data_IF_707966816635
#
_entry.id   IF_707966816635
#
_cell.length_a   1.000
_cell.length_b   1.000
_cell.length_c   1.000
_cell.angle_alpha   90.00
_cell.angle_beta   90.00
_cell.angle_gamma   90.00
#
_symmetry.space_group_name_H-M   'P 1'
#
loop_
_entity.id
_entity.type
_entity.pdbx_description
1 polymer ?
#
# COMPACT_ATOMS: atom_id res chain seq x y z
N UNK A 1 -31.25 34.85 -15.33
CA UNK A 1 -30.54 33.56 -15.81
C UNK A 1 -31.75 32.63 -14.46
N UNK A 2 -31.68 31.30 -14.99
CA UNK A 2 -32.50 30.26 -13.53
C UNK A 2 -31.93 29.81 -12.81
N UNK A 3 -32.02 30.21 -11.73
CA UNK A 3 -30.74 29.95 -10.41
C UNK A 3 -30.12 28.57 -10.57
N UNK A 4 -29.19 28.13 -10.06
CA UNK A 4 -28.65 27.11 -10.34
C UNK A 4 -29.41 26.13 -9.67
N UNK A 5 -29.49 25.08 -9.41
CA UNK A 5 -29.95 24.33 -8.13
C UNK A 5 -29.03 24.37 -7.55
N UNK A 6 -29.31 23.90 -5.90
CA UNK A 6 -28.30 23.58 -4.58
C UNK A 6 -28.38 22.33 -4.47
N UNK A 7 -27.52 21.14 -4.51
CA UNK A 7 -27.39 20.19 -4.03
C UNK A 7 -27.07 19.52 -2.22
N UNK A 8 -26.43 21.12 -1.80
CA UNK A 8 -26.09 20.70 -0.62
C UNK A 8 -26.93 19.67 0.95
N UNK A 9 -28.01 19.80 0.71
CA UNK A 9 -29.05 19.12 1.43
C UNK A 9 -29.44 18.02 0.89
N UNK A 10 -28.48 17.21 -0.26
CA UNK A 10 -28.69 16.07 -0.87
C UNK A 10 -27.69 15.09 -0.62
N UNK A 11 -26.37 16.27 -0.37
CA UNK A 11 -25.39 15.12 -0.20
C UNK A 11 -25.52 13.60 0.84
N UNK A 12 -25.14 12.44 0.81
CA UNK A 12 -24.67 11.81 2.06
C UNK A 12 -23.89 12.17 2.99
N UNK A 13 -24.25 12.01 4.40
CA UNK A 13 -22.85 12.43 5.44
C UNK A 13 -21.60 11.93 4.67
N UNK A 14 -21.63 10.85 4.20
CA UNK A 14 -19.81 10.38 3.91
C UNK A 14 -18.91 11.04 2.89
N UNK A 15 -20.11 11.74 2.05
CA UNK A 15 -19.69 12.32 0.92
C UNK A 15 -18.42 13.16 1.33
N UNK A 16 -17.91 13.67 0.46
CA UNK A 16 -16.90 14.58 0.61
C UNK A 16 -16.41 15.43 -0.87
N UNK A 17 -16.89 17.01 -0.57
CA UNK A 17 -16.21 17.37 -2.20
C UNK A 17 -14.74 17.60 -2.42
N UNK A 18 -15.26 16.37 -2.99
CA UNK A 18 -13.18 16.11 -3.22
C UNK A 18 -13.25 16.24 -4.99
N UNK A 19 -13.05 17.87 -5.60
CA UNK A 19 -12.85 17.57 -6.87
C UNK A 19 -11.68 16.58 -7.97
N UNK A 20 -12.15 16.07 -8.90
CA UNK A 20 -11.45 15.89 -9.67
C UNK A 20 -10.55 16.09 -10.65
N UNK A 21 -9.00 15.86 -9.19
CA UNK A 21 -7.85 17.09 -9.56
C UNK A 21 -6.55 16.15 -10.59
N UNK A 22 -5.81 16.74 -11.27
CA UNK A 22 -5.03 16.00 -11.72
C UNK A 22 -4.07 15.52 -10.70
N UNK A 23 -3.12 14.46 -11.06
CA UNK A 23 -2.00 14.41 -10.30
C UNK A 23 -0.56 15.64 -10.81
N UNK A 24 -0.21 16.18 -9.35
CA UNK A 24 0.37 17.27 -9.63
C UNK A 24 1.93 16.08 -9.15
N UNK A 25 2.75 16.74 -10.47
CA UNK A 25 4.24 16.33 -10.34
C UNK A 25 4.46 17.47 -9.57
N UNK A 26 6.35 17.79 -9.53
CA UNK A 26 6.94 18.61 -9.52
C UNK A 26 8.52 17.81 -10.20
N UNK A 27 9.47 18.57 -10.24
CA UNK A 27 10.40 18.62 -10.81
C UNK A 27 11.02 17.36 -10.40
N UNK A 28 11.16 17.47 -9.27
CA UNK A 28 12.04 16.30 -8.17
C UNK A 28 10.82 15.62 -7.49
N UNK A 29 10.07 14.46 -7.98
CA UNK A 29 9.12 14.41 -7.64
C UNK A 29 9.52 12.86 -6.65
N UNK A 30 9.42 13.32 -5.43
CA UNK A 30 9.49 12.05 -4.71
C UNK A 30 8.28 11.52 -3.73
N UNK A 31 7.08 12.18 -3.77
CA UNK A 31 5.56 12.09 -3.50
C UNK A 31 5.28 10.43 -3.90
N UNK A 32 5.03 10.51 -5.40
CA UNK A 32 4.40 9.67 -5.68
C UNK A 32 4.75 8.22 -5.64
N UNK A 33 4.32 7.19 -5.42
CA UNK A 33 4.45 5.70 -5.35
C UNK A 33 4.41 4.98 -6.59
N UNK A 34 4.93 5.16 -8.34
CA UNK A 34 4.76 4.87 -9.16
C UNK A 34 6.38 4.38 -9.47
N UNK A 35 5.87 2.92 -10.42
CA UNK A 35 7.41 1.91 -10.64
C UNK A 35 7.78 3.15 -11.56
N UNK A 36 9.51 2.70 -12.12
CA UNK A 36 9.93 3.00 -12.70
C UNK A 36 9.24 2.95 -14.42
N UNK A 37 9.56 4.36 -14.98
CA UNK A 37 8.38 4.03 -16.36
C UNK A 37 9.60 3.62 -17.33
N UNK A 38 10.96 3.58 -17.51
CA UNK A 38 12.19 3.13 -18.27
C UNK A 38 11.89 1.77 -18.26
N UNK A 39 11.30 0.62 -16.91
CA UNK A 39 11.24 -0.70 -16.70
C UNK A 39 9.90 -0.96 -16.95
N UNK A 40 9.25 -0.07 -17.21
CA UNK A 40 7.60 -0.69 -17.97
C UNK A 40 7.99 -2.29 -19.44
N UNK A 41 7.22 -3.71 -18.76
CA UNK A 41 7.65 -4.27 -19.67
C UNK A 41 6.88 -4.82 -20.87
N UNK A 42 6.47 -3.13 -21.98
CA UNK A 42 5.46 -2.86 -22.82
C UNK A 42 5.69 -3.52 -23.90
N UNK A 43 6.25 -4.08 -24.69
CA UNK A 43 6.68 -5.05 -25.54
C UNK A 43 6.10 -6.91 -24.80
N UNK A 44 6.12 -7.37 -24.42
CA UNK A 44 5.60 -8.58 -23.44
C UNK A 44 4.44 -8.76 -22.98
N UNK A 45 3.93 -7.11 -22.68
CA UNK A 45 2.16 -7.00 -22.64
C UNK A 45 1.54 -6.78 -23.60
N UNK A 46 2.01 -6.38 -24.59
CA UNK A 46 1.45 -6.68 -26.13
C UNK A 46 1.26 -7.30 -26.52
N UNK A 47 2.57 -8.28 -26.93
CA UNK A 47 2.72 -9.79 -26.62
C UNK A 47 1.46 -10.58 -25.68
N UNK A 48 1.51 -10.08 -24.70
CA UNK A 48 0.51 -11.27 -23.91
C UNK A 48 -1.20 -10.85 -24.16
N UNK A 49 -1.16 -9.34 -24.28
CA UNK A 49 -2.82 -9.76 -24.78
C UNK A 49 -3.02 -9.96 -25.92
N UNK A 50 -2.35 -9.85 -26.93
CA UNK A 50 -2.67 -10.86 -28.42
C UNK A 50 -3.13 -12.31 -27.86
N UNK A 51 -1.93 -13.03 -27.23
CA UNK A 51 -1.73 -14.28 -26.63
C UNK A 51 -3.20 -14.53 -26.06
N UNK A 52 -3.35 -13.58 -25.09
CA UNK A 52 -4.67 -13.64 -24.14
C UNK A 52 -5.98 -13.46 -25.08
N UNK A 53 -6.02 -12.82 -25.88
CA UNK A 53 -7.39 -12.84 -26.39
C UNK A 53 -7.52 -13.79 -27.58
N UNK A 54 -6.80 -14.21 -28.42
CA UNK A 54 -6.22 -15.85 -29.41
C UNK A 54 -7.07 -16.88 -28.33
N UNK A 55 -6.41 -16.78 -27.33
CA UNK A 55 -6.60 -17.92 -26.10
C UNK A 55 -8.51 -17.69 -25.80
N UNK A 56 -8.60 -16.29 -25.76
CA UNK A 56 -10.05 -16.48 -25.07
C UNK A 56 -11.24 -16.49 -26.34
N UNK A 57 -10.71 -15.88 -27.48
CA UNK A 57 -11.46 -15.59 -28.47
C UNK A 57 -12.75 -14.83 -28.42
N UNK A 58 -14.17 -15.57 -29.06
CA UNK A 58 -15.35 -15.37 -29.22
C UNK A 58 -15.99 -15.28 -27.85
N UNK A 59 -15.45 -16.06 -26.74
CA UNK A 59 -15.93 -15.75 -25.25
C UNK A 59 -15.95 -14.63 -24.98
N UNK A 60 -15.01 -13.61 -24.93
CA UNK A 60 -15.08 -11.84 -24.72
C UNK A 60 -16.00 -11.46 -24.82
N UNK A 61 -17.21 -11.92 -25.54
CA UNK A 61 -18.81 -11.45 -26.06
C UNK A 61 -19.25 -11.55 -24.37
N UNK A 62 -19.00 -12.51 -23.92
CA UNK A 62 -19.46 -13.18 -22.13
C UNK A 62 -19.03 -12.23 -20.87
N UNK A 63 -19.97 -12.41 -20.05
CA UNK A 63 -19.33 -11.17 -18.68
C UNK A 63 -18.67 -12.26 -18.47
N UNK A 64 -17.43 -12.16 -17.68
CA UNK A 64 -16.60 -13.45 -16.98
C UNK A 64 -16.93 -13.75 -15.45
N UNK A 65 -16.19 -14.62 -15.08
CA UNK A 65 -16.99 -15.23 -13.57
C UNK A 65 -16.78 -13.76 -13.15
N UNK A 66 -17.59 -13.74 -12.13
CA UNK A 66 -17.99 -12.45 -10.62
C UNK A 66 -16.14 -12.81 -9.98
N UNK A 67 -15.76 -13.87 -9.59
CA UNK A 67 -14.40 -14.24 -9.18
C UNK A 67 -13.30 -13.61 -9.56
N UNK A 68 -13.27 -13.07 -11.52
CA UNK A 68 -12.61 -12.77 -12.04
C UNK A 68 -12.12 -14.11 -12.73
N UNK A 69 -11.32 -13.67 -13.84
CA UNK A 69 -10.31 -14.81 -14.36
C UNK A 69 -10.09 -16.09 -13.64
N UNK A 70 -10.24 -17.63 -14.14
CA UNK A 70 -9.40 -18.76 -13.58
C UNK A 70 -8.66 -18.66 -13.72
N UNK A 71 -7.52 -18.89 -14.86
CA UNK A 71 -6.76 -19.06 -15.09
C UNK A 71 -5.75 -18.21 -14.34
N UNK A 72 -5.83 -16.29 -14.20
CA UNK A 72 -5.23 -15.73 -13.48
C UNK A 72 -5.23 -16.31 -12.19
N UNK A 73 -6.27 -16.22 -11.50
CA UNK A 73 -6.69 -17.14 -9.62
C UNK A 73 -5.71 -17.87 -9.92
N UNK A 74 -5.35 -19.25 -10.55
CA UNK A 74 -4.63 -19.92 -10.79
C UNK A 74 -3.28 -19.74 -10.35
N UNK A 75 -2.86 -19.39 -11.64
CA UNK A 75 -1.41 -18.84 -11.52
C UNK A 75 -0.98 -18.00 -10.37
N UNK A 76 -1.87 -16.79 -9.73
CA UNK A 76 -1.95 -16.32 -8.75
C UNK A 76 -1.40 -17.13 -7.51
N UNK A 77 -2.31 -18.19 -7.11
CA UNK A 77 -2.74 -19.50 -6.18
C UNK A 77 -0.55 -20.36 -5.75
N UNK A 78 -0.58 -20.19 -7.18
CA UNK A 78 1.02 -20.99 -7.93
C UNK A 78 1.60 -19.75 -7.22
N UNK A 79 1.97 -18.53 -7.79
CA UNK A 79 2.72 -17.70 -6.86
C UNK A 79 2.96 -17.47 -5.51
N UNK A 80 1.65 -17.42 -5.10
CA UNK A 80 1.50 -17.08 -3.26
C UNK A 80 1.72 -18.73 -2.60
N UNK A 81 1.60 -19.77 -3.04
CA UNK A 81 2.09 -21.08 -2.51
C UNK A 81 3.63 -21.17 -2.45
N UNK A 82 4.38 -20.70 -4.00
CA UNK A 82 5.28 -20.69 -4.61
C UNK A 82 6.64 -19.64 -3.24
N UNK A 83 6.35 -18.76 -3.32
CA UNK A 83 6.72 -17.62 -2.94
C UNK A 83 6.66 -17.46 -1.35
N UNK A 84 5.49 -17.38 -0.97
CA UNK A 84 4.81 -17.30 0.69
C UNK A 84 4.37 -18.29 1.31
N UNK A 85 4.86 -19.34 0.83
CA UNK A 85 4.63 -20.59 1.22
C UNK A 85 2.95 -21.14 1.80
N UNK A 86 1.76 -20.14 0.97
CA UNK A 86 0.24 -19.93 1.14
C UNK A 86 -0.61 -21.42 0.73
N UNK A 87 -1.34 -21.58 1.71
CA UNK A 87 -1.65 -22.91 1.19
C UNK A 87 -3.37 -22.61 0.95
N UNK A 88 -2.95 -22.02 -0.62
CA UNK A 88 -4.25 -21.27 -1.25
C UNK A 88 -4.77 -21.49 -2.74
N UNK A 89 -5.73 -21.94 -3.22
CA UNK A 89 -6.20 -21.99 -4.31
C UNK A 89 -7.31 -20.82 -5.05
N UNK A 90 -7.41 -21.08 -6.11
CA UNK A 90 -7.72 -20.36 -6.73
C UNK A 90 -9.55 -20.23 -6.16
N UNK A 91 -10.19 -20.82 -5.46
CA UNK A 91 -11.17 -20.89 -5.58
C UNK A 91 -11.39 -20.22 -3.62
N UNK A 92 -9.75 -19.89 -3.05
CA UNK A 92 -9.85 -18.65 -1.79
C UNK A 92 -9.70 -17.44 -2.09
N UNK A 93 -9.61 -17.31 -3.25
CA UNK A 93 -9.36 -15.50 -3.76
C UNK A 93 -10.29 -14.99 -4.86
N UNK A 94 -10.46 -14.04 -5.59
CA UNK A 94 -11.24 -12.37 -5.88
C UNK A 94 -10.26 -11.66 -6.68
N UNK A 95 -10.24 -11.63 -7.83
CA UNK A 95 -9.71 -10.72 -8.30
C UNK A 95 -10.95 -9.11 -8.27
N UNK A 96 -9.88 -8.21 -8.16
CA UNK A 96 -10.54 -7.20 -7.65
C UNK A 96 -9.44 -5.83 -8.33
N UNK A 97 -10.15 -4.32 -8.93
CA UNK A 97 -9.71 -3.30 -9.55
C UNK A 97 -8.40 -2.66 -8.90
N UNK A 98 -7.45 -3.62 -8.76
CA UNK A 98 -6.02 -3.32 -7.86
C UNK A 98 -7.08 -3.53 -6.13
N UNK A 99 -5.56 -3.27 -5.19
CA UNK A 99 -5.31 -3.59 -3.93
C UNK A 99 -6.88 -2.07 -2.89
N UNK A 100 -7.11 -0.76 -3.44
CA UNK A 100 -7.49 -0.35 -3.45
C UNK A 100 -9.17 -1.08 -3.32
N UNK A 101 -9.82 -1.47 -4.06
CA UNK A 101 -11.04 -2.07 -4.27
C UNK A 101 -11.01 -3.10 -3.34
N UNK A 102 -10.48 -3.85 -3.14
CA UNK A 102 -10.22 -5.39 -2.08
C UNK A 102 -10.12 -4.80 -0.59
N UNK A 103 -9.23 -3.36 -0.46
CA UNK A 103 -8.92 -2.97 0.92
C UNK A 103 -10.48 -2.78 1.18
N UNK A 104 -11.13 -1.57 0.19
CA UNK A 104 -12.67 -0.61 0.38
C UNK A 104 -13.44 -1.91 0.45
N UNK A 105 -13.52 -2.67 -0.19
CA UNK A 105 -14.95 -3.92 -0.01
C UNK A 105 -14.67 -4.78 1.78
N UNK A 106 -13.30 -4.67 2.28
CA UNK A 106 -13.40 -5.77 3.19
C UNK A 106 -13.89 -4.41 4.67
N UNK A 107 -13.12 -3.84 3.96
CA UNK A 107 -13.48 -2.12 5.55
C UNK A 107 -15.18 -2.30 5.01
N UNK A 108 -15.87 -2.20 4.28
CA UNK A 108 -17.19 -2.02 4.49
C UNK A 108 -17.92 -3.54 5.30
N UNK A 109 -17.56 -4.98 4.83
CA UNK A 109 -18.06 -6.40 5.22
C UNK A 109 -17.84 -6.12 6.61
N UNK A 110 -16.59 -5.27 7.13
CA UNK A 110 -16.17 -5.70 8.53
C UNK A 110 -16.35 -4.25 9.59
N UNK A 111 -16.48 -3.56 9.21
CA UNK A 111 -16.73 -2.11 10.40
C UNK A 111 -17.79 -1.50 9.94
N UNK A 112 -18.60 -1.02 11.09
CA UNK A 112 -19.52 -0.35 11.24
C UNK A 112 -19.36 0.92 11.60
N UNK A 113 -19.95 1.96 11.28
CA UNK A 113 -19.46 3.30 12.14
C UNK A 113 -19.70 3.27 13.80
N UNK A 114 -18.41 3.86 14.06
CA UNK A 114 -17.77 3.77 15.13
C UNK A 114 -17.12 2.61 15.73
N UNK A 115 -16.78 1.61 15.23
CA UNK A 115 -16.21 0.28 15.26
C UNK A 115 -14.84 0.92 15.09
N UNK A 116 -13.78 0.22 16.18
CA UNK A 116 -12.60 0.62 16.49
C UNK A 116 -12.01 -0.46 15.35
N UNK A 117 -11.08 0.13 14.60
CA UNK A 117 -10.23 -0.91 13.28
C UNK A 117 -8.60 0.00 13.96
N UNK A 118 -8.13 -1.26 14.12
CA UNK A 118 -6.37 -1.48 14.65
C UNK A 118 -5.15 -0.62 13.67
N UNK A 119 -4.63 0.41 13.73
CA UNK A 119 -3.61 0.28 12.59
C UNK A 119 -2.38 0.74 13.00
N UNK A 120 -1.04 0.27 12.55
CA UNK A 120 0.11 0.77 12.88
C UNK A 120 0.13 2.70 13.08
N UNK A 121 1.33 3.07 13.79
CA UNK A 121 1.02 4.79 13.95
C UNK A 121 1.42 5.32 12.67
N UNK A 122 1.87 4.89 11.85
CA UNK A 122 2.21 5.32 10.46
C UNK A 122 1.48 4.42 9.80
N UNK A 123 0.21 4.34 8.59
CA UNK A 123 -0.04 3.80 7.84
C UNK A 123 -0.67 4.43 6.26
N UNK A 124 -0.59 3.38 5.45
CA UNK A 124 -0.99 3.81 4.28
C UNK A 124 -2.11 5.05 3.89
N UNK A 125 -1.87 5.96 3.40
CA UNK A 125 -2.65 6.86 3.74
C UNK A 125 -4.35 6.77 2.95
N UNK A 126 -4.19 6.06 1.58
CA UNK A 126 -5.40 5.74 0.89
C UNK A 126 -6.04 4.25 1.99
N UNK A 127 -6.11 4.17 2.44
CA UNK A 127 -6.38 2.99 3.44
C UNK A 127 -7.19 3.56 4.56
N UNK A 128 -5.90 4.92 5.46
CA UNK A 128 -6.42 5.72 6.56
C UNK A 128 -7.45 6.33 6.17
N UNK A 129 -7.56 7.14 4.90
CA UNK A 129 -9.10 7.43 4.33
C UNK A 129 -9.95 6.92 4.05
N UNK A 130 -10.24 5.40 3.52
CA UNK A 130 -10.96 4.96 3.19
C UNK A 130 -11.33 4.45 4.81
N UNK A 131 -11.10 3.82 5.92
CA UNK A 131 -11.84 3.61 6.91
C UNK A 131 -12.18 4.83 7.58
N UNK A 132 -11.50 6.24 7.34
CA UNK A 132 -12.14 7.50 7.97
C UNK A 132 -13.92 7.54 7.61
N UNK A 133 -13.74 7.52 5.95
CA UNK A 133 -14.72 7.62 5.10
C UNK A 133 -15.79 6.71 5.44
N UNK A 134 -15.61 5.45 5.79
CA UNK A 134 -16.77 4.27 6.49
C UNK A 134 -17.12 4.45 7.63
N UNK A 135 -16.53 5.40 8.79
CA UNK A 135 -16.98 6.22 10.01
C UNK A 135 -16.40 5.35 10.98
N UNK A 136 -14.94 4.30 10.79
CA UNK A 136 -14.41 3.97 11.69
C UNK A 136 -13.45 5.01 12.55
N UNK A 137 -13.70 4.53 14.09
CA UNK A 137 -12.75 4.94 14.86
C UNK A 137 -11.26 4.00 14.74
N UNK A 138 -10.42 5.13 14.08
CA UNK A 138 -9.00 4.93 13.34
C UNK A 138 -7.94 4.60 15.07
N UNK A 139 -7.44 3.91 15.23
CA UNK A 139 -6.62 3.59 16.37
C UNK A 139 -5.30 3.16 16.26
N UNK A 140 -4.04 4.25 16.33
CA UNK A 140 -2.80 3.55 16.52
C UNK A 140 -2.46 2.69 17.34
N UNK A 141 -1.52 1.74 17.46
CA UNK A 141 -0.64 0.85 18.06
C UNK A 141 0.77 1.43 17.51
N UNK A 142 1.26 1.58 19.06
CA UNK A 142 3.23 1.79 18.85
C UNK A 142 3.58 1.20 18.11
N UNK A 143 4.68 1.08 17.55
CA UNK A 143 5.63 0.80 16.65
C UNK A 143 7.03 1.13 16.55
N UNK A 144 7.90 0.05 17.11
CA UNK A 144 9.10 0.42 16.40
C UNK A 144 10.18 0.10 15.72
N UNK A 145 11.16 -0.20 15.26
CA UNK A 145 12.25 -0.61 14.10
C UNK A 145 11.45 -2.19 13.67
N UNK A 146 10.96 -2.83 14.49
CA UNK A 146 10.55 -4.03 13.74
C UNK A 146 9.08 -4.30 14.01
N UNK A 147 8.28 -3.04 13.87
CA UNK A 147 6.97 -3.07 13.10
C UNK A 147 5.79 -3.34 14.73
N UNK A 148 4.92 -3.36 14.63
CA UNK A 148 4.01 -3.29 15.86
C UNK A 148 4.55 -3.66 17.08
N UNK A 149 4.52 -3.46 18.22
CA UNK A 149 4.86 -3.80 19.29
C UNK A 149 3.39 -4.55 20.15
N UNK A 150 3.74 -6.16 20.39
CA UNK A 150 3.14 -6.97 20.53
C UNK A 150 1.95 -6.57 21.94
N UNK A 151 3.14 -5.81 23.12
CA UNK A 151 2.70 -5.09 24.17
C UNK A 151 1.66 -4.12 24.12
N UNK A 152 1.89 -2.73 23.20
CA UNK A 152 1.13 -1.84 22.87
C UNK A 152 -0.18 -2.21 22.05
N UNK A 153 -0.11 -3.14 21.32
CA UNK A 153 -0.88 -4.00 20.40
C UNK A 153 -2.07 -4.39 21.58
N UNK A 154 -1.96 -4.99 22.63
CA UNK A 154 -2.74 -6.13 23.80
C UNK A 154 -3.19 -5.09 24.73
N UNK A 155 -2.44 -3.81 25.22
CA UNK A 155 -2.93 -2.56 25.56
C UNK A 155 -4.25 -1.73 24.99
N UNK A 156 -3.97 -1.39 24.22
CA UNK A 156 -5.04 -1.12 22.98
C UNK A 156 -5.64 -1.74 22.85
N UNK A 157 -5.97 -2.65 22.97
CA UNK A 157 -7.35 -3.77 22.41
C UNK A 157 -8.06 -4.24 23.68
N UNK A 158 -6.99 -4.09 24.86
CA UNK A 158 -7.60 -4.46 26.52
C UNK A 158 -8.23 -2.73 26.62
N UNK A 159 -8.10 -1.56 26.22
CA UNK A 159 -8.16 -0.18 26.28
C UNK A 159 -9.73 -0.44 26.15
N UNK A 160 -9.73 -0.41 24.43
CA UNK A 160 -10.53 0.28 23.77
C UNK A 160 -11.99 -0.92 24.07
N UNK A 161 -11.37 -2.21 24.54
CA UNK A 161 -12.83 -3.33 25.28
C UNK A 161 -13.09 -2.96 26.06
N UNK A 162 -12.98 -1.92 27.29
CA UNK A 162 -13.03 -1.83 28.59
C UNK A 162 -13.95 -0.16 28.26
N UNK A 163 -13.28 0.19 27.21
CA UNK A 163 -14.46 1.30 26.81
C UNK A 163 -15.80 0.85 26.02
N UNK A 164 -15.85 0.21 26.11
CA UNK A 164 -17.42 -0.74 25.42
C UNK A 164 -17.35 -1.05 23.99
N UNK A 165 -16.05 -0.19 23.53
CA UNK A 165 -15.88 -0.29 21.96
C UNK A 165 -15.88 -1.78 21.26
N UNK A 166 -16.29 -1.25 19.93
CA UNK A 166 -15.81 -3.70 19.30
C UNK A 166 -14.93 -3.07 17.88
N UNK A 167 -13.59 -4.08 18.65
CA UNK A 167 -12.56 -3.75 18.20
C UNK A 167 -12.20 -4.90 16.99
N UNK A 168 -12.56 -4.55 15.40
CA UNK A 168 -13.06 -5.01 14.38
C UNK A 168 -11.91 -6.07 13.90
N UNK A 169 -10.50 -5.51 13.76
CA UNK A 169 -9.30 -6.15 12.97
C UNK A 169 -8.31 -5.09 13.33
N UNK A 170 -7.00 -5.79 13.01
CA UNK A 170 -5.44 -5.34 13.23
C UNK A 170 -5.74 -5.21 11.59
N UNK A 171 -5.08 -4.00 10.83
CA UNK A 171 -4.79 -3.46 9.26
C UNK A 171 -3.24 -3.70 9.37
N UNK A 172 -2.23 -4.13 8.61
CA UNK A 172 -1.19 -4.03 8.67
C UNK A 172 -0.50 -4.09 7.10
N UNK A 173 0.85 -3.56 7.02
CA UNK A 173 1.58 -3.53 5.89
C UNK A 173 2.63 -4.60 6.22
N UNK A 174 2.97 -5.64 6.26
CA UNK A 174 4.06 -6.44 7.36
C UNK A 174 5.57 -6.56 6.49
N UNK A 175 5.27 -5.78 5.26
CA UNK A 175 6.49 -5.73 4.14
C UNK A 175 6.52 -5.17 3.37
N UNK A 176 7.76 -3.96 3.73
CA UNK A 176 8.67 -2.67 3.49
C UNK A 176 7.12 -1.53 3.43
N UNK A 177 6.96 -1.15 4.71
CA UNK A 177 5.91 -0.88 4.73
C UNK A 177 5.61 0.90 4.38
N UNK A 178 4.66 0.85 4.10
CA UNK A 178 4.05 2.41 3.79
C UNK A 178 3.56 3.22 4.82
N UNK A 179 4.66 3.90 5.20
CA UNK A 179 5.19 4.67 4.58
C UNK A 179 6.76 4.45 5.29
N UNK A 180 7.11 3.73 6.38
CA UNK A 180 8.09 3.34 7.00
C UNK A 180 9.26 2.87 6.59
N UNK A 181 9.06 1.83 5.60
CA UNK A 181 10.21 0.92 4.51
C UNK A 181 10.93 -0.36 5.18
N UNK A 182 9.91 -0.79 6.82
CA UNK A 182 10.68 -1.85 7.63
C UNK A 182 10.02 -3.13 6.62
N UNK A 183 10.64 -3.76 7.67
CA UNK A 183 10.29 -5.53 7.10
C UNK A 183 9.82 -5.60 8.61
N UNK A 184 8.16 -6.30 9.21
CA UNK A 184 8.60 -7.53 9.84
C UNK A 184 8.91 -8.34 10.49
N UNK A 185 10.01 -8.60 11.22
CA UNK A 185 10.10 -10.22 11.54
C UNK A 185 9.30 -11.37 11.51
N UNK A 186 9.82 -12.29 11.56
CA UNK A 186 8.74 -13.71 11.77
C UNK A 186 8.76 -14.08 12.72
N UNK A 187 9.47 -13.68 14.21
CA UNK A 187 9.00 -13.60 15.68
C UNK A 187 8.03 -12.65 16.02
N UNK A 188 8.30 -11.76 15.72
CA UNK A 188 7.48 -10.26 15.88
C UNK A 188 6.08 -9.95 15.36
N UNK A 189 5.47 -11.16 13.98
CA UNK A 189 4.51 -11.52 13.24
C UNK A 189 4.09 -12.49 13.92
N UNK A 190 4.70 -13.59 14.39
CA UNK A 190 3.78 -15.12 15.52
C UNK A 190 3.90 -13.71 17.11
N UNK A 191 4.38 -12.72 17.38
CA UNK A 191 3.91 -12.17 18.65
C UNK A 191 2.59 -11.50 18.82
N UNK A 192 2.36 -10.87 17.22
CA UNK A 192 1.27 -10.10 16.88
C UNK A 192 0.00 -10.86 16.75
N UNK A 193 0.22 -11.87 15.71
CA UNK A 193 -1.13 -13.30 15.89
C UNK A 193 -1.17 -13.58 17.37
N UNK A 194 -0.59 -14.07 18.06
CA UNK A 194 -0.80 -14.45 19.52
C UNK A 194 -1.45 -13.63 20.28
N UNK A 195 -1.29 -12.37 20.35
CA UNK A 195 -2.05 -11.24 20.94
C UNK A 195 -3.38 -11.23 20.06
N UNK A 196 -3.76 -11.01 19.33
CA UNK A 196 -4.77 -10.83 18.21
C UNK A 196 -5.81 -12.14 18.22
N UNK A 197 -5.15 -13.32 18.47
CA UNK A 197 -5.73 -14.68 18.60
C UNK A 197 -6.16 -14.18 19.83
N UNK A 198 -5.41 -14.20 20.87
CA UNK A 198 -6.00 -13.86 22.37
C UNK A 198 -7.11 -13.35 22.41
N UNK A 199 -7.76 -12.15 22.29
CA UNK A 199 -8.28 -11.47 21.38
C UNK A 199 -9.33 -11.66 20.31
N UNK A 200 -9.40 -13.14 19.36
CA UNK A 200 -10.31 -12.70 18.76
C UNK A 200 -10.09 -12.26 17.94
N UNK A 201 -9.41 -11.35 17.21
CA UNK A 201 -9.33 -10.58 16.63
C UNK A 201 -8.73 -10.54 15.21
N UNK A 202 -9.46 -10.62 14.04
CA UNK A 202 -8.67 -10.73 12.54
C UNK A 202 -7.37 -9.73 12.27
N UNK A 203 -6.65 -10.39 11.90
CA UNK A 203 -5.81 -9.20 10.71
C UNK A 203 -5.98 -9.41 9.57
N UNK A 204 -5.91 -8.07 8.77
CA UNK A 204 -5.93 -7.37 7.86
C UNK A 204 -4.83 -7.28 6.80
N UNK A 205 -3.62 -8.16 6.55
CA UNK A 205 -2.31 -7.80 5.61
C UNK A 205 -2.42 -7.76 4.16
N UNK A 206 -2.00 -6.55 4.45
CA UNK A 206 -1.82 -5.73 2.98
C UNK A 206 -0.04 -6.03 2.35
N UNK A 207 -0.40 -6.87 1.29
CA UNK A 207 1.11 -7.21 1.25
C UNK A 207 1.51 -6.88 -0.37
N UNK A 208 0.80 -5.83 -0.40
CA UNK A 208 1.33 -4.81 -2.48
C UNK A 208 2.86 -4.89 -2.48
N UNK A 209 3.39 -4.94 -0.98
CA UNK A 209 5.06 -4.58 -1.63
C UNK A 209 5.91 -5.95 -1.75
N UNK A 210 6.18 -7.53 -1.17
CA UNK A 210 6.49 -7.99 -1.01
C UNK A 210 7.54 -8.66 -1.77
N UNK A 211 6.93 -8.21 -3.14
CA UNK A 211 7.79 -9.02 -4.42
C UNK A 211 9.22 -8.11 -4.65
N UNK A 212 8.99 -6.93 -4.13
CA UNK A 212 9.78 -5.55 -3.99
C UNK A 212 11.40 -6.13 -3.44
N UNK A 213 11.40 -7.01 -3.41
CA UNK A 213 13.03 -7.31 -1.97
C UNK A 213 14.35 -7.42 -2.79
N UNK A 214 14.97 -6.78 -3.02
CA UNK A 214 16.14 -6.49 -3.20
C UNK A 214 17.38 -7.14 -2.23
N UNK A 215 17.20 -6.87 -0.90
CA UNK A 215 17.80 -7.35 0.36
C UNK A 215 17.12 -7.99 1.07
N UNK A 216 18.26 -8.73 2.13
CA UNK A 216 16.83 -9.53 3.56
C UNK A 216 16.69 -11.10 3.09
N UNK A 217 15.85 -11.56 3.93
CA UNK A 217 14.91 -12.90 3.42
C UNK A 217 13.90 -12.28 3.54
N UNK A 218 13.31 -13.86 2.55
CA UNK A 218 11.66 -13.94 2.59
C UNK A 218 11.09 -14.16 4.20
N UNK A 219 10.00 -13.41 4.16
CA UNK A 219 9.49 -13.64 5.94
C UNK A 219 8.05 -13.89 5.52
N UNK A 220 7.72 -15.32 5.98
CA UNK A 220 6.24 -15.68 5.42
C UNK A 220 5.43 -14.89 6.22
N UNK A 221 4.12 -15.09 5.30
CA UNK A 221 2.88 -13.61 5.48
C UNK A 221 2.64 -14.39 7.06
N UNK A 222 1.41 -13.40 7.48
CA UNK A 222 0.69 -13.54 8.48
C UNK A 222 -0.63 -14.57 8.10
N UNK A 223 -1.09 -14.64 6.87
CA UNK A 223 -1.94 -15.40 6.39
C UNK A 223 -1.05 -16.89 6.20
N UNK A 224 -0.22 -17.27 6.43
CA UNK A 224 1.05 -18.71 5.96
C UNK A 224 1.10 -19.04 7.30
N UNK A 225 1.33 -18.28 8.74
CA UNK A 225 1.07 -18.42 10.09
C UNK A 225 0.34 -18.78 10.68
N UNK A 226 -0.99 -18.82 9.68
CA UNK A 226 -2.34 -19.01 10.78
C UNK A 226 -3.25 -19.97 9.94
N UNK A 227 -3.25 -20.81 11.22
CA UNK A 227 -4.30 -22.18 10.41
C UNK A 227 -5.78 -21.77 11.10
N UNK A 228 -6.17 -20.71 11.44
CA UNK A 228 -7.50 -20.76 12.02
C UNK A 228 -8.56 -19.59 11.01
N UNK A 229 -7.91 -19.14 10.04
CA UNK A 229 -8.73 -18.41 8.69
C UNK A 229 -8.83 -17.07 9.51
N UNK A 230 -8.08 -16.39 10.27
CA UNK A 230 -8.45 -15.35 11.20
C UNK A 230 -7.37 -14.17 10.30
N UNK A 231 -7.32 -14.54 8.77
CA UNK A 231 -6.08 -13.95 8.13
C UNK A 231 -6.88 -13.22 6.71
N UNK A 232 -7.12 -12.14 6.54
CA UNK A 232 -7.37 -11.47 5.22
C UNK A 232 -6.48 -10.65 4.50
N UNK A 233 -6.07 -11.22 3.48
CA UNK A 233 -4.62 -10.78 2.67
C UNK A 233 -5.09 -10.19 1.40
N UNK A 234 -4.59 -9.60 0.93
CA UNK A 234 -4.33 -8.61 -0.10
C UNK A 234 -3.17 -8.28 -0.77
N UNK A 235 -3.50 -8.84 -2.19
CA UNK A 235 -2.56 -8.54 -2.97
C UNK A 235 -2.10 -7.81 -4.38
N UNK A 236 -1.18 -6.92 -5.01
CA UNK A 236 -2.02 -6.27 -6.00
C UNK A 236 -0.40 -6.04 -6.85
N UNK A 237 -0.49 -6.33 -8.20
CA UNK A 237 0.40 -6.10 -9.21
C UNK A 237 0.67 -4.76 -10.11
N UNK A 238 -0.11 -3.32 -8.93
CA UNK A 238 0.50 -2.29 -9.61
C UNK A 238 1.66 -1.52 -9.61
N UNK A 239 2.74 -2.41 -8.34
CA UNK A 239 3.97 -2.25 -8.02
C UNK A 239 4.83 -3.31 -9.21
N UNK A 240 4.80 -4.55 -9.33
CA UNK A 240 5.60 -5.25 -9.83
C UNK A 240 5.08 -5.41 -11.72
N UNK A 241 3.73 -4.24 -11.84
CA UNK A 241 3.92 -4.23 -13.21
C UNK A 241 3.40 -2.90 -13.64
N UNK A 242 2.37 -2.47 -13.53
CA UNK A 242 2.34 -1.22 -13.55
C UNK A 242 0.75 -0.84 -12.86
N UNK A 243 0.55 -0.35 -12.20
CA UNK A 243 -0.47 0.45 -11.77
C UNK A 243 -1.72 1.18 -12.58
N UNK A 244 -1.53 1.21 -14.26
CA UNK A 244 -2.12 1.49 -14.65
C UNK A 244 -2.97 0.28 -15.24
N UNK A 245 -2.46 -1.01 -14.81
CA UNK A 245 -3.45 -2.32 -15.25
C UNK A 245 -4.57 -2.19 -14.44
N UNK A 246 -4.38 -2.01 -13.57
CA UNK A 246 -5.55 -1.46 -12.03
C UNK A 246 -6.13 -3.29 -11.90
N UNK A 247 -5.21 -4.11 -11.34
CA UNK A 247 -5.15 -5.39 -10.84
C UNK A 247 -4.85 -5.70 -9.42
N UNK A 248 -5.25 -6.42 -8.68
CA UNK A 248 -5.01 -6.71 -7.37
C UNK A 248 -5.99 -7.75 -7.19
N UNK A 249 -6.33 -8.67 -6.27
CA UNK A 249 -6.48 -9.85 -5.70
C UNK A 249 -6.50 -9.36 -3.73
N UNK A 250 -7.82 -10.57 -3.32
CA UNK A 250 -8.55 -10.38 -2.22
C UNK A 250 -8.14 -12.23 -1.58
N UNK A 251 -7.71 -12.35 -0.78
CA UNK A 251 -7.26 -14.13 -0.46
C UNK A 251 -8.19 -13.77 0.75
N UNK A 252 -8.94 -14.30 1.24
CA UNK A 252 -9.85 -14.85 2.68
C UNK A 252 -10.65 -16.05 2.49
N UNK A 253 -11.40 -16.42 3.98
CA UNK A 253 -12.39 -17.41 3.88
C UNK A 253 -13.36 -17.30 2.69
N UNK A 254 -13.93 -18.04 2.68
CA UNK A 254 -15.30 -18.24 1.95
C UNK A 254 -16.21 -16.84 2.29
N UNK A 255 -16.60 -17.17 3.44
CA UNK A 255 -17.58 -16.33 4.37
C UNK A 255 -17.39 -14.28 3.76
N UNK A 256 -15.73 -13.95 4.22
CA UNK A 256 -15.56 -12.76 4.24
C UNK A 256 -15.64 -13.01 2.60
N UNK A 257 -15.07 -13.36 2.32
CA UNK A 257 -15.35 -12.95 0.45
C UNK A 257 -16.51 -12.64 -0.20
N UNK A 258 -17.76 -13.89 0.62
CA UNK A 258 -19.32 -13.68 -0.10
C UNK A 258 -19.68 -12.72 0.95
N UNK A 259 -19.48 -12.11 2.07
CA UNK A 259 -19.61 -10.57 2.45
C UNK A 259 -19.21 -9.46 1.94
N UNK A 260 -18.04 -9.44 1.36
CA UNK A 260 -17.53 -8.42 1.10
C UNK A 260 -17.68 -8.17 -0.53
N UNK A 261 -18.04 -9.34 -1.17
CA UNK A 261 -18.77 -9.58 -2.88
C UNK A 261 -20.04 -8.53 -2.40
N UNK A 262 -20.48 -8.89 -1.38
CA UNK A 262 -22.22 -7.85 -1.66
C UNK A 262 -22.15 -6.28 -1.62
N UNK A 263 -20.38 -6.09 -1.23
CA UNK A 263 -20.12 -4.17 -2.20
C UNK A 263 -19.37 -4.26 -3.25
N UNK A 264 -19.09 -5.11 -3.64
CA UNK A 264 -18.42 -5.02 -5.00
C UNK A 264 -19.47 -4.18 -5.98
N UNK A 265 -19.35 -3.40 -6.74
CA UNK A 265 -20.03 -2.86 -7.71
C UNK A 265 -19.39 -2.94 -8.99
N UNK A 266 -20.01 -2.74 -10.56
CA UNK A 266 -19.56 -2.96 -12.02
C UNK A 266 -18.92 -4.58 -12.33
N UNK A 267 -19.63 -5.52 -11.09
CA UNK A 267 -18.98 -7.31 -11.91
C UNK A 267 -17.74 -7.37 -11.63
N UNK A 268 -17.73 -8.09 -12.70
CA UNK A 268 -15.87 -8.45 -12.56
C UNK A 268 -15.21 -7.69 -13.19
N UNK A 269 -13.41 -7.97 -12.77
CA UNK A 269 -12.54 -6.65 -13.40
C UNK A 269 -12.33 -7.14 -15.01
N UNK A 270 -11.74 -5.89 -15.50
CA UNK A 270 -11.82 -6.03 -16.87
C UNK A 270 -10.77 -7.53 -17.66
N UNK A 271 -11.54 -8.02 -18.27
CA UNK A 271 -10.39 -9.52 -19.02
C UNK A 271 -9.78 -8.83 -19.73
N UNK A 272 -9.41 -7.95 -20.21
CA UNK A 272 -8.18 -6.86 -21.17
C UNK A 272 -7.62 -7.39 -19.86
N UNK A 273 -7.43 -6.49 -19.15
CA UNK A 273 -6.24 -6.85 -18.36
C UNK A 273 -5.46 -8.46 -17.37
N UNK A 274 -6.93 -8.72 -17.17
CA UNK A 274 -6.76 -10.32 -16.10
C UNK A 274 -6.01 -11.01 -17.40
N UNK A 275 -6.09 -11.26 -19.05
CA UNK A 275 -5.50 -12.06 -19.97
C UNK A 275 -4.21 -11.75 -20.01
N UNK A 276 -4.29 -10.46 -19.89
CA UNK A 276 -2.96 -10.34 -20.06
C UNK A 276 -1.68 -10.26 -19.23
N UNK A 277 -2.23 -9.80 -18.03
CA UNK A 277 -1.64 -10.50 -16.88
C UNK A 277 -1.28 -11.90 -16.36
N UNK A 278 -2.34 -12.89 -17.10
CA UNK A 278 -2.33 -14.10 -17.33
C UNK A 278 -1.63 -14.95 -18.15
N UNK A 279 -1.28 -14.19 -19.34
CA UNK A 279 -0.11 -14.58 -20.23
C UNK A 279 1.06 -14.41 -19.93
N UNK A 280 1.22 -12.97 -19.43
CA UNK A 280 2.98 -12.41 -18.60
C UNK A 280 2.99 -13.18 -17.45
N UNK A 281 2.68 -13.78 -16.66
CA UNK A 281 2.88 -14.85 -15.43
C UNK A 281 3.42 -15.81 -16.27
N UNK A 282 3.17 -16.49 -17.09
CA UNK A 282 3.22 -17.78 -17.57
C UNK A 282 5.15 -17.52 -18.49
N UNK A 283 5.44 -16.65 -17.85
CA UNK A 283 7.32 -16.63 -18.48
C UNK A 283 8.17 -15.11 -18.27
N UNK A 284 7.44 -13.84 -18.23
CA UNK A 284 7.28 -12.83 -17.99
C UNK A 284 7.64 -12.17 -16.46
N UNK A 285 7.49 -12.54 -15.85
CA UNK A 285 7.01 -11.86 -14.76
C UNK A 285 8.01 -12.34 -13.59
N UNK A 286 8.51 -13.05 -13.29
CA UNK A 286 9.43 -13.78 -12.47
C UNK A 286 11.12 -13.27 -12.96
N UNK A 287 11.12 -13.25 -14.24
CA UNK A 287 12.24 -11.94 -14.24
C UNK A 287 12.03 -10.59 -14.80
N UNK A 288 10.99 -10.06 -14.61
CA UNK A 288 10.90 -8.69 -14.50
C UNK A 288 11.10 -7.97 -13.03
N UNK A 289 10.72 -8.45 -12.26
CA UNK A 289 10.49 -8.69 -10.71
C UNK A 289 12.17 -8.58 -10.43
N UNK A 290 13.12 -9.47 -10.79
CA UNK A 290 14.43 -9.56 -10.07
C UNK A 290 14.98 -8.00 -11.33
N UNK A 291 14.78 -8.13 -12.61
CA UNK A 291 15.36 -7.00 -13.12
C UNK A 291 14.86 -5.28 -12.19
N UNK A 292 13.30 -5.53 -11.68
CA UNK A 292 13.05 -4.43 -11.51
C UNK A 292 13.43 -3.96 -9.86
N UNK A 293 13.60 -5.21 -9.16
CA UNK A 293 14.51 -4.90 -7.93
C UNK A 293 16.32 -5.14 -8.09
N UNK A 294 16.82 -5.17 -9.01
CA UNK A 294 18.23 -4.37 -9.35
C UNK A 294 18.06 -3.41 -9.61
N UNK A 295 17.17 -2.65 -10.40
CA UNK A 295 17.07 -0.94 -10.46
C UNK A 295 16.58 -0.37 -9.23
N UNK A 296 15.76 -0.85 -8.59
CA UNK A 296 15.71 -0.55 -7.19
C UNK A 296 16.57 0.01 -6.39
N UNK A 297 17.23 -1.02 -6.25
CA UNK A 297 18.54 -1.49 -5.21
C UNK A 297 19.38 -0.13 -5.61
N UNK A 298 19.44 0.04 -6.61
CA UNK A 298 20.66 1.07 -6.94
C UNK A 298 20.12 2.22 -6.94
N UNK A 299 19.07 2.77 -6.96
CA UNK A 299 18.11 4.08 -6.56
C UNK A 299 18.01 4.11 -5.08
N UNK A 300 17.54 2.89 -4.41
CA UNK A 300 17.53 2.85 -2.95
C UNK A 300 19.03 3.59 -2.69
N UNK A 301 20.04 3.12 -2.94
CA UNK A 301 21.54 3.31 -2.53
C UNK A 301 21.86 4.87 -3.17
N UNK A 302 21.45 5.24 -3.78
CA UNK A 302 21.20 6.68 -4.62
C UNK A 302 20.63 7.54 -3.47
N UNK A 303 19.44 7.13 -2.98
CA UNK A 303 18.81 8.36 -2.04
C UNK A 303 19.42 7.99 -0.50
N UNK A 304 20.09 6.66 -0.12
CA UNK A 304 20.59 7.11 1.01
C UNK A 304 22.10 7.61 1.33
N UNK A 305 22.48 7.54 -0.21
CA UNK A 305 24.30 8.50 -0.27
C UNK A 305 23.51 9.64 0.07
N UNK A 306 22.55 10.16 -0.81
CA UNK A 306 22.09 11.60 -1.45
C UNK A 306 21.86 12.28 0.27
N UNK A 307 20.98 11.64 0.81
CA UNK A 307 20.37 11.75 2.03
C UNK A 307 21.72 12.15 3.25
N UNK A 308 22.62 11.27 3.26
CA UNK A 308 23.99 11.34 3.65
C UNK A 308 24.81 12.20 3.71
N UNK A 309 25.36 12.60 2.07
CA UNK A 309 25.95 13.79 1.78
C UNK A 309 25.32 15.21 1.71
N UNK A 310 23.89 15.68 1.79
CA UNK A 310 23.61 16.67 1.84
C UNK A 310 22.81 16.58 3.19
N UNK A 311 22.39 15.97 4.18
CA UNK A 311 21.96 16.68 5.68
C UNK A 311 23.14 15.56 6.81
N UNK A 312 24.00 14.74 6.65
CA UNK A 312 25.08 13.88 7.64
C UNK A 312 24.10 13.63 8.63
N UNK A 313 24.35 14.04 9.71
CA UNK A 313 23.93 13.34 11.23
C UNK A 313 22.46 14.49 11.70
N UNK A 314 22.40 15.65 10.62
CA UNK A 314 21.44 16.54 10.95
C UNK A 314 19.77 15.37 10.90
N UNK A 315 19.77 14.43 10.53
CA UNK A 315 18.48 14.16 9.83
C UNK A 315 18.53 12.44 10.20
N UNK A 316 17.43 11.10 10.37
CA UNK A 316 18.01 10.13 10.60
C UNK A 316 16.64 9.42 9.70
N UNK A 317 17.02 8.38 8.94
CA UNK A 317 16.46 7.90 7.55
C UNK A 317 16.43 6.28 8.02
N UNK A 318 15.48 5.27 7.16
CA UNK A 318 15.06 3.90 7.27
C UNK A 318 16.67 3.79 6.19
N UNK A 319 16.73 2.31 6.44
CA UNK A 319 17.78 1.95 4.99
C UNK A 319 16.58 0.88 4.54
N UNK A 320 15.96 0.93 3.72
CA UNK A 320 14.77 -0.27 3.38
C UNK A 320 15.85 -1.63 2.65
N UNK A 321 15.07 -2.85 2.55
CA UNK A 321 15.89 -4.06 1.95
C UNK A 321 15.15 -4.37 0.53
N UNK A 322 13.88 -3.58 0.59
CA UNK A 322 12.29 -3.34 -0.46
C UNK A 322 11.93 -2.35 -0.10
N UNK A 323 10.56 -2.37 -1.13
CA UNK A 323 9.62 -1.54 -1.40
C UNK A 323 10.14 -0.31 -2.22
N UNK A 324 9.46 0.64 -2.01
CA UNK A 324 9.71 1.72 -2.61
C UNK A 324 10.16 3.07 -2.02
N UNK A 325 10.38 3.29 -0.30
CA UNK A 325 10.42 4.22 0.67
C UNK A 325 11.20 4.18 1.54
N UNK A 326 11.97 5.27 1.51
CA UNK A 326 12.98 6.21 2.42
C UNK A 326 11.83 7.09 3.37
N UNK A 327 11.77 6.06 4.86
CA UNK A 327 11.26 7.45 6.03
C UNK A 327 12.18 8.52 6.84
N UNK A 328 12.09 9.52 6.76
CA UNK A 328 13.01 10.61 7.29
C UNK A 328 12.98 11.22 8.19
N UNK A 329 12.91 11.20 9.08
CA UNK A 329 12.85 12.05 10.29
C UNK A 329 13.96 13.41 10.43
N UNK A 330 13.27 14.56 10.64
CA UNK A 330 14.05 15.68 10.84
C UNK A 330 13.98 16.26 12.42
N UNK A 331 14.66 16.90 12.92
CA UNK A 331 14.80 17.88 14.21
C UNK A 331 13.64 18.11 14.78
N UNK A 332 13.45 17.58 16.05
CA UNK A 332 12.57 18.19 16.61
C UNK A 332 11.85 19.77 16.56
N UNK A 333 10.60 19.70 16.16
CA UNK A 333 10.04 21.12 16.23
C UNK A 333 9.94 21.23 14.39
N UNK A 334 10.69 20.61 13.74
CA UNK A 334 10.69 21.06 12.30
C UNK A 334 9.27 20.83 11.82
N UNK A 335 8.82 21.78 11.84
CA UNK A 335 7.19 21.62 10.56
C UNK A 335 7.21 21.46 9.31
N UNK A 336 7.72 20.14 8.47
CA UNK A 336 7.61 20.01 7.21
C UNK A 336 6.04 20.27 6.68
N UNK A 337 5.16 19.93 7.39
CA UNK A 337 3.61 19.87 6.86
C UNK A 337 3.15 21.42 6.50
N UNK A 338 3.62 22.15 7.10
CA UNK A 338 3.54 23.65 6.74
C UNK A 338 3.96 24.28 5.55
N UNK A 339 5.46 23.81 5.35
CA UNK A 339 6.37 24.20 4.44
C UNK A 339 5.95 23.30 3.02
N UNK A 340 5.34 22.25 3.38
CA UNK A 340 5.39 21.42 1.58
C UNK A 340 4.78 21.83 0.45
N UNK A 341 3.84 22.88 0.74
CA UNK A 341 2.89 23.68 -1.04
C UNK A 341 4.48 24.71 -1.46
N UNK A 342 4.74 25.31 -0.50
CA UNK A 342 6.11 25.90 -1.09
C UNK A 342 7.34 25.51 -1.72
N UNK A 343 7.41 24.26 -0.80
CA UNK A 343 8.60 23.74 -1.72
C UNK A 343 8.05 23.07 -2.55
N UNK A 344 6.55 22.27 -2.40
CA UNK A 344 6.61 21.97 -4.22
C UNK A 344 6.51 22.88 -5.29
N UNK A 345 6.03 24.01 -4.84
CA UNK A 345 6.68 25.05 -6.12
C UNK A 345 7.78 25.29 -6.00
N UNK A 346 8.53 25.13 -5.68
CA UNK A 346 10.37 25.47 -5.35
C UNK A 346 10.75 24.07 -6.51
N UNK A 347 9.95 23.44 -6.80
CA UNK A 347 10.69 21.63 -7.65
C UNK A 347 10.63 20.40 -6.89
N UNK A 348 10.40 20.39 -5.49
CA UNK A 348 10.43 18.94 -5.13
C UNK A 348 9.20 18.88 -4.10
N UNK A 349 8.45 17.70 -4.38
CA UNK A 349 7.57 16.80 -3.91
C UNK A 349 7.84 15.92 -2.89
N UNK A 350 7.40 15.82 -1.74
CA UNK A 350 7.16 14.40 -0.64
C UNK A 350 5.89 14.37 -0.04
N UNK A 351 5.65 13.17 0.44
CA UNK A 351 4.28 12.88 1.78
C UNK A 351 5.15 13.95 3.10
N UNK A 352 4.37 14.35 3.84
CA UNK A 352 4.53 14.34 5.28
C UNK A 352 4.00 13.76 5.87
N UNK A 353 4.82 13.14 7.04
CA UNK A 353 4.56 12.47 8.10
C UNK A 353 3.33 12.09 8.77
N UNK A 354 2.65 13.51 8.92
CA UNK A 354 1.01 13.53 9.76
C UNK A 354 0.29 13.17 8.88
N UNK A 355 0.13 13.05 7.54
CA UNK A 355 -0.72 12.91 6.32
C UNK A 355 -1.12 10.88 6.26
N UNK A 356 0.34 10.43 7.35
CA UNK A 356 -0.33 8.86 7.62
C UNK A 356 -0.45 8.16 8.72
N UNK A 357 -0.97 9.58 9.99
CA UNK A 357 -1.24 9.38 11.06
C UNK A 357 -2.95 9.48 11.56
N UNK A 358 -3.29 8.36 11.78
CA UNK A 358 -4.56 8.77 12.42
C UNK A 358 -4.89 10.05 13.35
N UNK A 359 -3.48 10.20 13.94
CA UNK A 359 -3.85 10.98 15.40
C UNK A 359 -3.51 12.70 14.65
N UNK A 360 -2.29 12.60 13.63
CA UNK A 360 -1.63 13.62 12.69
C UNK A 360 -0.71 14.11 13.48
N UNK A 361 0.13 13.15 14.37
CA UNK A 361 1.34 13.04 14.74
C UNK A 361 2.66 12.94 13.22
N UNK A 362 3.82 13.79 13.66
CA UNK A 362 4.90 13.15 12.88
C UNK A 362 5.13 14.31 11.55
N UNK A 363 4.70 15.79 12.44
CA UNK A 363 4.96 16.55 10.84
C UNK A 363 6.38 16.94 10.83
N UNK A 364 7.49 16.64 11.78
CA UNK A 364 8.77 16.03 11.14
C UNK A 364 8.96 15.38 10.62
N UNK A 365 8.15 14.33 10.02
CA UNK A 365 8.65 13.24 9.35
C UNK A 365 8.22 13.69 7.73
N UNK A 366 9.22 12.72 6.51
CA UNK A 366 8.64 12.65 5.48
C UNK A 366 8.67 11.25 4.83
N UNK A 367 7.92 11.16 3.78
CA UNK A 367 8.32 9.64 3.10
C UNK A 367 8.65 10.46 1.93
N UNK A 368 9.82 9.80 1.42
CA UNK A 368 10.77 9.74 0.16
C UNK A 368 10.07 8.52 -1.10
N UNK A 369 9.74 8.95 -1.95
CA UNK A 369 9.47 7.74 -2.67
C UNK A 369 10.96 7.57 -3.91
N UNK A 370 11.54 6.52 -3.77
CA UNK A 370 12.81 6.19 -4.88
C UNK A 370 12.31 5.35 -6.25
N UNK A 371 11.16 4.82 -6.13
CA UNK A 371 10.42 4.01 -7.13
C UNK A 371 10.83 4.98 -8.68
N UNK A 372 9.88 6.19 -8.65
CA UNK A 372 9.95 6.65 -9.83
C UNK A 372 10.98 7.46 -10.56
N UNK A 373 11.87 8.21 -10.12
CA UNK A 373 12.89 8.63 -10.21
C UNK A 373 14.01 8.02 -10.51
N UNK A 374 14.96 8.61 -11.73
CA UNK A 374 16.09 8.03 -12.03
C UNK A 374 17.48 8.65 -10.77
N UNK A 375 17.96 7.55 -10.82
CA UNK A 375 19.55 7.66 -10.05
C UNK A 375 20.19 9.36 -10.02
N UNK A 376 20.36 9.88 -10.79
CA UNK A 376 20.35 11.03 -11.18
C UNK A 376 19.62 11.94 -10.60
N UNK A 377 18.07 12.39 -11.27
CA UNK A 377 17.18 12.50 -10.45
C UNK A 377 16.85 12.95 -8.94
N UNK A 378 17.33 11.57 -8.64
CA UNK A 378 17.38 11.36 -6.84
C UNK A 378 18.47 12.33 -6.51
N UNK A 379 19.57 12.16 -6.80
CA UNK A 379 20.75 13.15 -6.72
C UNK A 379 20.75 14.14 -6.44
N UNK A 380 20.25 14.96 -7.44
CA UNK A 380 20.06 16.09 -7.88
C UNK A 380 19.09 16.77 -6.87
N UNK A 381 17.78 16.22 -6.58
CA UNK A 381 16.18 16.08 -6.13
C UNK A 381 16.63 16.55 -3.82
N UNK A 382 17.54 15.64 -3.81
CA UNK A 382 17.78 15.56 -2.44
C UNK A 382 18.68 16.27 -2.14
N UNK A 383 19.78 16.90 -3.37
CA UNK A 383 20.54 18.49 -3.08
C UNK A 383 19.79 19.44 -2.86
N UNK A 384 18.94 19.79 -3.96
CA UNK A 384 17.97 20.83 -4.09
C UNK A 384 16.70 20.65 -2.77
N UNK A 385 16.06 19.41 -2.06
CA UNK A 385 15.88 20.13 -1.13
C UNK A 385 16.08 20.19 0.32
N UNK A 386 17.87 19.90 0.05
CA UNK A 386 18.53 20.00 1.45
C UNK A 386 18.36 21.58 1.33
N UNK A 387 19.07 22.13 0.29
CA UNK A 387 19.38 23.73 0.13
C UNK A 387 18.08 24.31 0.04
N UNK A 388 16.87 24.11 -0.32
CA UNK A 388 15.48 25.16 0.16
C UNK A 388 15.15 24.97 1.72
N UNK A 389 15.14 23.60 2.18
CA UNK A 389 15.30 23.85 3.69
C UNK A 389 16.24 24.68 4.48
N UNK A 390 17.45 24.89 4.30
CA UNK A 390 18.20 25.45 4.66
C UNK A 390 18.30 27.05 4.41
N UNK A 391 17.75 27.40 3.02
CA UNK A 391 17.29 28.74 2.90
C UNK A 391 15.91 28.93 3.61
N UNK A 392 15.20 28.20 3.94
CA UNK A 392 13.74 28.54 4.67
C UNK A 392 13.94 28.24 6.17
N UNK A 393 15.22 28.07 6.56
CA UNK A 393 15.33 28.02 8.04
C UNK A 393 14.56 27.18 8.38
N UNK A 394 13.89 26.07 7.99
CA UNK A 394 13.06 24.99 8.66
C UNK A 394 13.60 24.78 9.80
N UNK A 395 14.88 24.04 10.05
CA UNK A 395 15.41 23.53 11.34
C UNK A 395 15.28 24.81 12.54
N UNK A 396 14.41 24.20 13.61
CA UNK A 396 15.02 24.71 14.41
C UNK A 396 16.19 25.03 14.99
N UNK A 397 17.02 26.58 15.57
CA UNK A 397 18.10 26.69 15.50
C UNK A 397 18.87 26.23 16.61
#
# INVERSE_FOLDING_TARGET
MADQFNYDNFFSIGSQDTPPGSVRHSKYDFAVAYPDPDNLPLESLIESVRAGFERKGRDLAYYSSPSGDTELRKLVADKLSRERNMKVTADDMVLTSGSGEAIGIVIQALTNPGDVVLVEEFVYLGTLNQMKRYGADVVAVNCDDGGIIPESLDSVITDQTAKGKTVKYLYTIPMFQNPLGWTMDLERRKLVLEVTGKHGIPVFEDDCYADLRFEGEAVTSFHSLDDTGRVVYVGSFSKIIAPGMRMGYLVAPREVIGRAWSFKSGGAVSQFTALTIAEYMKGGLDRHIDEQNQALMAKRDAMVSALGENFGSSVEWSVPEGGLYCWVKFPEGTDLAAVQEEIFHEGVSYYNGSQFSPSGKGSNYVRLCFGHPTVETIREGIAEFARILDRKKVFPG
#
